data_IF_093840134696
#
_entry.id   IF_093840134696
#
_cell.length_a   1.000
_cell.length_b   1.000
_cell.length_c   1.000
_cell.angle_alpha   90.00
_cell.angle_beta   90.00
_cell.angle_gamma   90.00
#
_symmetry.space_group_name_H-M   'P 1'
#
loop_
_entity.id
_entity.type
_entity.pdbx_description
1 polymer ?
#
# COMPACT_ATOMS: atom_id res chain seq x y z
N UNK A 1 2.90 -23.66 3.08
CA UNK A 1 3.57 -22.55 2.91
C UNK A 1 2.77 -21.40 4.07
N UNK A 2 3.22 -20.88 5.37
CA UNK A 2 2.08 -19.66 5.86
C UNK A 2 2.53 -18.59 4.90
N UNK A 3 2.28 -17.11 5.02
CA UNK A 3 2.68 -16.14 4.14
C UNK A 3 3.36 -15.77 5.21
N UNK A 4 4.35 -15.02 4.82
CA UNK A 4 5.09 -14.40 5.86
C UNK A 4 4.47 -12.78 6.17
N UNK A 5 5.16 -12.38 7.34
CA UNK A 5 4.49 -11.08 7.85
C UNK A 5 4.70 -10.25 6.60
N UNK A 6 5.63 -9.67 6.22
CA UNK A 6 6.07 -9.22 4.61
C UNK A 6 4.82 -9.56 3.34
N UNK A 7 4.58 -10.69 3.18
CA UNK A 7 3.83 -11.01 2.29
C UNK A 7 2.10 -10.26 2.42
N UNK A 8 1.52 -10.39 3.85
CA UNK A 8 0.50 -10.03 4.69
C UNK A 8 0.24 -8.40 4.36
N UNK A 9 1.86 -7.40 4.47
CA UNK A 9 1.83 -6.19 3.82
C UNK A 9 1.51 -6.00 2.56
N UNK A 10 2.18 -6.60 1.54
CA UNK A 10 2.00 -6.91 0.23
C UNK A 10 0.92 -7.11 -0.60
N UNK A 11 0.26 -8.52 0.24
CA UNK A 11 -1.40 -8.75 -0.14
C UNK A 11 -2.30 -7.50 0.29
N UNK A 12 -1.95 -6.90 1.33
CA UNK A 12 -2.78 -5.61 1.94
C UNK A 12 -2.57 -4.29 1.14
N UNK A 13 -1.62 -4.17 0.11
CA UNK A 13 -1.90 -2.77 -0.81
C UNK A 13 -1.89 -3.59 -2.15
N UNK A 14 -0.81 -4.56 -2.24
CA UNK A 14 -0.26 -4.50 -3.84
C UNK A 14 -2.10 -6.14 -4.26
N UNK A 15 -2.16 -6.27 -3.40
CA UNK A 15 -3.36 -7.75 -4.04
C UNK A 15 -2.43 -8.80 -3.82
N UNK A 16 -0.82 -9.01 -4.13
CA UNK A 16 -0.29 -9.76 -4.50
C UNK A 16 0.97 -9.89 -3.34
N UNK A 17 1.46 -11.21 -3.49
CA UNK A 17 3.18 -12.09 -2.86
C UNK A 17 4.18 -11.61 -4.01
N UNK A 18 5.54 -11.13 -2.36
CA UNK A 18 6.56 -10.89 -3.39
C UNK A 18 6.80 -12.10 -4.10
N UNK A 19 6.71 -13.20 -4.67
CA UNK A 19 6.76 -14.40 -5.20
C UNK A 19 5.83 -14.29 -6.11
N UNK A 20 4.63 -13.84 -6.55
CA UNK A 20 3.62 -13.49 -7.40
C UNK A 20 3.95 -12.86 -7.96
N UNK A 21 4.61 -11.25 -7.59
CA UNK A 21 4.89 -10.12 -8.19
C UNK A 21 5.91 -10.30 -9.28
N UNK A 22 7.08 -11.13 -8.67
CA UNK A 22 8.10 -12.24 -8.95
C UNK A 22 7.81 -12.53 -10.62
N UNK A 23 7.23 -13.58 -10.12
CA UNK A 23 6.98 -14.34 -10.98
C UNK A 23 5.90 -13.69 -12.09
N UNK A 24 5.22 -12.94 -12.22
CA UNK A 24 4.36 -11.89 -13.10
C UNK A 24 5.42 -10.64 -13.77
N UNK A 25 6.63 -10.41 -13.10
CA UNK A 25 7.65 -9.63 -13.59
C UNK A 25 9.50 -10.31 -13.76
N UNK A 26 8.99 -10.97 -14.54
CA UNK A 26 10.56 -12.13 -14.50
C UNK A 26 11.72 -11.19 -15.11
N UNK A 27 11.48 -10.09 -16.15
CA UNK A 27 12.65 -8.88 -16.62
C UNK A 27 12.82 -7.79 -15.89
N UNK A 28 11.54 -7.26 -14.64
CA UNK A 28 12.31 -6.48 -13.56
C UNK A 28 13.06 -6.58 -12.97
N UNK A 29 14.07 -6.02 -12.56
CA UNK A 29 15.25 -6.05 -11.70
C UNK A 29 14.56 -5.36 -10.85
N UNK A 30 15.00 -5.74 -9.29
CA UNK A 30 14.75 -5.47 -7.88
C UNK A 30 12.96 -6.06 -7.59
N UNK A 31 12.60 -5.43 -7.08
CA UNK A 31 11.10 -5.70 -5.73
C UNK A 31 10.01 -4.60 -6.24
N UNK A 32 8.73 -5.35 -5.70
CA UNK A 32 7.50 -4.67 -6.16
C UNK A 32 7.42 -3.35 -5.63
N UNK A 33 8.63 -3.06 -4.31
CA UNK A 33 8.41 -1.80 -3.43
C UNK A 33 9.43 -0.57 -4.13
N UNK A 34 10.55 -1.17 -4.84
CA UNK A 34 11.04 -0.56 -5.92
C UNK A 34 10.16 0.02 -7.17
N UNK A 35 9.34 -0.32 -7.47
CA UNK A 35 8.59 0.20 -8.38
C UNK A 35 7.23 0.54 -7.82
N UNK A 36 6.82 0.84 -6.80
CA UNK A 36 6.27 1.35 -6.18
C UNK A 36 6.19 2.83 -6.45
N UNK A 37 4.40 3.54 -6.11
CA UNK A 37 4.26 4.93 -6.00
C UNK A 37 5.68 5.44 -4.64
N UNK A 38 5.26 6.77 -4.75
CA UNK A 38 5.56 7.35 -3.11
C UNK A 38 4.14 7.16 -2.16
N UNK A 39 3.23 7.33 -2.88
CA UNK A 39 2.17 6.88 -2.17
C UNK A 39 1.79 6.20 -1.50
N UNK A 40 2.02 5.09 -2.46
CA UNK A 40 1.97 3.39 -2.00
C UNK A 40 3.35 3.20 -0.85
N UNK A 41 4.44 3.49 -1.17
CA UNK A 41 5.04 3.73 -0.34
C UNK A 41 4.94 4.30 1.05
N UNK A 42 4.28 5.33 1.17
CA UNK A 42 3.87 5.88 2.41
C UNK A 42 2.80 5.06 3.26
N UNK A 43 2.06 5.01 2.14
CA UNK A 43 0.98 3.69 2.62
C UNK A 43 1.77 2.21 3.57
N UNK A 44 2.55 1.94 2.38
CA UNK A 44 2.90 0.71 3.26
C UNK A 44 4.01 0.62 4.19
N UNK A 45 4.69 2.08 4.82
CA UNK A 45 5.29 2.28 5.50
C UNK A 45 3.86 2.14 7.03
N UNK A 46 2.66 3.17 7.13
CA UNK A 46 2.16 3.24 7.88
C UNK A 46 1.08 1.73 8.15
N UNK A 47 1.36 0.63 7.47
CA UNK A 47 0.24 -0.63 7.63
C UNK A 47 1.62 -1.30 8.82
N UNK A 48 2.95 -1.43 8.55
CA UNK A 48 3.54 -1.76 9.03
C UNK A 48 3.62 -1.43 10.59
N UNK A 49 3.71 -0.29 10.84
CA UNK A 49 2.89 -0.02 11.94
C UNK A 49 1.68 -0.52 13.03
N UNK A 50 0.84 0.04 11.68
CA UNK A 50 -0.80 -0.39 12.31
C UNK A 50 -0.54 -2.50 12.14
N UNK A 51 0.08 -3.04 11.29
CA UNK A 51 0.43 -4.87 11.28
C UNK A 51 1.15 -4.91 12.84
N UNK A 52 2.14 -3.72 13.55
CA UNK A 52 2.79 -4.32 14.67
C UNK A 52 1.43 -4.18 15.96
N UNK A 53 0.60 -3.07 16.13
CA UNK A 53 -0.14 -3.15 16.70
C UNK A 53 -0.87 -3.93 16.93
N UNK A 54 -1.58 -4.52 15.58
CA UNK A 54 -2.66 -5.92 15.39
C UNK A 54 -2.09 -6.93 15.75
N UNK A 55 -0.97 -7.38 15.88
CA UNK A 55 0.29 -8.10 16.24
C UNK A 55 -0.09 -8.07 17.70
N UNK A 56 0.10 -7.13 18.34
CA UNK A 56 0.57 -7.25 20.00
C UNK A 56 -0.81 -7.17 20.30
N UNK A 57 -2.25 -7.22 19.94
CA UNK A 57 -3.57 -6.92 20.24
C UNK A 57 -3.80 -8.63 20.01
N UNK A 58 -3.17 -9.00 19.65
CA UNK A 58 -3.51 -10.81 19.09
C UNK A 58 -4.09 -11.11 18.14
N UNK A 59 -4.18 -10.20 17.36
CA UNK A 59 -5.08 -10.38 16.05
C UNK A 59 -4.68 -11.60 14.99
N UNK A 60 -5.08 -12.95 14.21
CA UNK A 60 -5.04 -13.31 13.77
C UNK A 60 -5.04 -12.88 12.34
N UNK A 61 -3.58 -13.80 11.65
CA UNK A 61 -3.01 -12.94 10.30
C UNK A 61 -4.10 -12.51 9.22
N UNK A 62 -5.55 -13.58 9.40
CA UNK A 62 -6.23 -13.55 8.51
C UNK A 62 -7.08 -12.23 8.65
N UNK A 63 -7.53 -11.68 9.54
CA UNK A 63 -8.46 -10.78 10.14
C UNK A 63 -7.52 -9.69 10.20
N UNK A 64 -5.86 -9.71 10.34
CA UNK A 64 -5.08 -8.80 10.34
C UNK A 64 -4.75 -7.83 8.34
N UNK A 65 -5.30 -8.86 7.87
CA UNK A 65 -5.10 -8.66 6.14
C UNK A 65 -6.18 -7.68 6.28
N UNK A 66 -7.70 -8.50 6.15
CA UNK A 66 -8.24 -7.81 5.92
C UNK A 66 -8.61 -6.46 6.74
N UNK A 67 -8.00 -5.79 7.70
CA UNK A 67 -7.99 -4.43 8.51
C UNK A 67 -6.98 -3.71 7.88
N UNK A 68 -5.71 -4.75 6.96
CA UNK A 68 -4.98 -3.60 6.54
C UNK A 68 -5.01 -3.45 5.35
N UNK A 69 -5.92 -3.97 4.36
CA UNK A 69 -6.29 -3.59 3.25
C UNK A 69 -7.28 -2.78 2.99
N UNK A 70 -8.53 -3.07 3.86
CA UNK A 70 -9.76 -1.51 4.12
C UNK A 70 -8.84 -0.31 4.47
N UNK A 71 -7.90 -0.76 5.54
CA UNK A 71 -6.76 0.80 5.57
C UNK A 71 -5.83 1.64 4.16
N UNK A 72 -5.57 0.62 3.66
CA UNK A 72 -4.64 0.44 2.32
C UNK A 72 -5.28 1.57 1.59
N UNK A 73 -6.78 1.35 1.12
CA UNK A 73 -7.75 1.34 0.65
C UNK A 73 -8.22 2.85 0.59
N UNK A 74 -8.30 3.09 2.26
CA UNK A 74 -9.03 4.37 2.30
C UNK A 74 -7.65 5.35 2.28
N UNK A 75 -7.19 4.99 2.78
CA UNK A 75 -5.29 5.94 2.95
C UNK A 75 -4.74 6.07 1.64
N UNK A 76 -4.90 4.85 0.26
CA UNK A 76 -5.04 5.29 -1.17
C UNK A 76 -6.09 6.56 -1.67
N UNK A 77 -7.01 5.92 -1.15
CA UNK A 77 -8.00 6.92 -1.58
C UNK A 77 -7.94 8.60 -1.08
N UNK A 78 -7.73 8.75 0.00
CA UNK A 78 -7.47 9.87 0.57
C UNK A 78 -5.87 10.40 -0.02
N UNK A 79 -4.98 10.19 -0.47
CA UNK A 79 -3.65 10.35 -1.05
C UNK A 79 -3.99 10.77 -2.21
N UNK A 80 -4.58 9.80 -3.38
CA UNK A 80 -5.26 10.17 -5.15
C UNK A 80 -5.78 11.51 -4.74
N UNK A 81 -7.13 11.22 -3.86
CA UNK A 81 -7.83 12.62 -4.08
C UNK A 81 -7.28 14.01 -4.23
N UNK A 82 -6.25 14.10 -2.66
CA UNK A 82 -5.25 15.15 -2.39
C UNK A 82 -4.43 15.03 -3.80
N UNK A 83 -3.62 14.48 -4.63
CA UNK A 83 -2.95 14.73 -5.34
C UNK A 83 -3.70 15.40 -6.90
N UNK A 84 -4.91 14.83 -6.86
CA UNK A 84 -5.83 15.14 -7.88
C UNK A 84 -6.55 16.57 -7.77
N UNK A 85 -6.68 17.01 -6.37
CA UNK A 85 -7.23 18.42 -6.11
C UNK A 85 -5.73 19.47 -6.86
N UNK A 86 -4.84 18.90 -5.98
CA UNK A 86 -3.58 19.93 -6.28
C UNK A 86 -3.16 19.73 -7.34
N UNK A 87 -3.33 19.32 -8.59
CA UNK A 87 -3.20 19.12 -9.46
C UNK A 87 -4.39 20.52 -10.55
N UNK A 88 -5.35 20.29 -9.70
CA UNK A 88 -6.54 21.82 -9.69
C UNK A 88 -5.93 22.83 -9.25
N UNK A 89 -5.46 22.80 -8.46
CA UNK A 89 -4.52 24.12 -7.92
C UNK A 89 -3.94 24.62 -8.86
N UNK A 90 -3.04 24.23 -9.88
CA UNK A 90 -2.14 24.55 -10.61
C UNK A 90 -2.19 25.47 -11.95
N UNK A 91 -3.61 25.28 -12.31
CA UNK A 91 -4.29 26.56 -12.80
C UNK A 91 -4.62 27.69 -12.11
N UNK A 92 -4.27 29.16 -12.53
CA UNK A 92 -4.42 29.89 -11.76
C UNK A 92 -6.04 30.33 -11.82
N UNK A 93 -6.99 30.07 -11.20
CA UNK A 93 -8.55 29.89 -11.20
C UNK A 93 -8.84 31.33 -11.85
N UNK A 94 -7.81 32.58 -11.80
CA UNK A 94 -8.79 34.16 -12.27
C UNK A 94 -7.10 34.59 -12.88
N UNK A 95 -7.19 35.09 -14.31
CA UNK A 95 -6.63 35.77 -15.02
C UNK A 95 -6.85 37.29 -14.82
N UNK A 96 -6.38 37.98 -14.20
CA UNK A 96 -7.58 39.26 -14.67
C UNK A 96 -7.18 40.04 -15.72
#
# INVERSE_FOLDING_TARGET
MYATEADILNQALFGQTAKQWKDANPKLKGNMREHATIEQLTVLAGLESQNALLIQQGFPQEERLAILNRLAIQQMSSLLQTAALTQLKEKPLLEE
#
